data_IF_768647233273
#
_entry.id   IF_768647233273
#
_cell.length_a   1.000
_cell.length_b   1.000
_cell.length_c   1.000
_cell.angle_alpha   90.00
_cell.angle_beta   90.00
_cell.angle_gamma   90.00
#
_symmetry.space_group_name_H-M   'P 1'
#
loop_
_entity.id
_entity.type
_entity.pdbx_description
1 polymer ?
#
# COMPACT_ATOMS: atom_id res chain seq x y z
N UNK A 1 12.16 70.84 -3.49
CA UNK A 1 11.87 71.98 -3.72
C UNK A 1 10.39 72.38 -4.78
N UNK A 2 9.63 72.89 -4.80
CA UNK A 2 8.48 72.96 -3.58
C UNK A 2 7.70 72.01 -3.94
N UNK A 3 6.47 72.90 -3.75
CA UNK A 3 5.43 72.80 -2.51
C UNK A 3 4.05 71.60 -3.25
N UNK A 4 3.02 71.15 -2.37
CA UNK A 4 2.63 70.99 -1.20
C UNK A 4 1.18 72.00 -1.14
N UNK A 5 0.22 70.88 -1.25
CA UNK A 5 -1.02 70.99 -1.14
C UNK A 5 -1.97 70.76 -0.04
N UNK A 6 -2.44 71.43 1.41
CA UNK A 6 -2.80 70.84 2.33
C UNK A 6 -4.47 71.20 2.05
N UNK A 7 -5.49 70.67 1.80
CA UNK A 7 -6.77 70.71 1.67
C UNK A 7 -7.30 70.65 3.29
N UNK A 8 -8.01 71.92 3.23
CA UNK A 8 -8.15 72.52 4.67
C UNK A 8 -10.07 71.78 4.44
N UNK A 9 -10.30 70.97 5.61
CA UNK A 9 -11.60 70.71 5.49
C UNK A 9 -12.31 71.64 6.65
N UNK A 10 -13.42 72.79 6.55
CA UNK A 10 -13.80 73.76 7.63
C UNK A 10 -14.98 72.91 8.77
N UNK A 11 -13.90 72.90 10.25
CA UNK A 11 -15.18 72.50 10.95
C UNK A 11 -16.13 73.27 11.01
N UNK A 12 -17.29 73.16 11.66
CA UNK A 12 -19.02 73.34 12.05
C UNK A 12 -19.58 72.28 12.99
N UNK A 13 -19.20 72.83 14.18
CA UNK A 13 -20.08 72.36 15.21
C UNK A 13 -21.08 72.49 15.45
N UNK A 14 -22.42 71.75 15.58
CA UNK A 14 -23.13 72.36 16.62
C UNK A 14 -23.93 70.91 17.54
N UNK A 15 -23.87 71.16 18.83
CA UNK A 15 -23.89 69.87 20.04
C UNK A 15 -25.50 70.25 19.53
N UNK A 16 -26.16 68.92 20.97
CA UNK A 16 -27.21 68.42 21.67
C UNK A 16 -28.14 67.42 21.14
N UNK A 17 -28.15 66.46 22.01
CA UNK A 17 -28.81 66.01 23.37
C UNK A 17 -28.30 64.81 23.84
N UNK A 18 -28.24 64.60 24.85
CA UNK A 18 -27.77 63.55 25.29
C UNK A 18 -29.70 62.51 26.25
N UNK A 19 -29.59 61.44 25.25
CA UNK A 19 -30.92 61.14 26.01
C UNK A 19 -30.60 59.17 26.94
N UNK A 20 -30.67 59.56 27.93
CA UNK A 20 -30.25 58.09 28.60
C UNK A 20 -30.81 56.73 28.07
N UNK A 21 -30.12 55.88 28.14
CA UNK A 21 -30.68 54.20 27.81
C UNK A 21 -29.34 53.32 28.25
N UNK A 22 -29.37 53.36 29.23
CA UNK A 22 -28.62 51.90 30.20
C UNK A 22 -29.46 50.67 29.36
N UNK A 23 -29.43 50.10 28.63
CA UNK A 23 -30.10 48.38 28.27
C UNK A 23 -29.06 47.44 27.38
N UNK A 24 -28.90 46.60 28.71
CA UNK A 24 -28.11 45.12 28.69
C UNK A 24 -27.27 44.90 27.73
N UNK A 25 -25.60 44.89 28.19
CA UNK A 25 -25.17 43.67 27.71
C UNK A 25 -25.47 42.63 27.37
N UNK A 26 -26.17 42.42 26.32
CA UNK A 26 -26.61 40.98 25.97
C UNK A 26 -25.23 40.40 25.32
N UNK A 27 -24.81 39.62 26.59
CA UNK A 27 -23.88 38.79 25.68
C UNK A 27 -23.84 37.44 25.07
N UNK A 28 -23.98 38.27 23.85
CA UNK A 28 -24.15 36.98 22.54
C UNK A 28 -23.06 35.89 22.35
N UNK A 29 -23.34 35.30 23.62
CA UNK A 29 -22.24 33.59 23.46
C UNK A 29 -21.88 33.52 21.91
N UNK A 30 -21.36 34.36 21.71
CA UNK A 30 -20.55 33.23 19.97
C UNK A 30 -20.51 31.95 20.24
N UNK A 31 -21.61 31.51 19.76
CA UNK A 31 -21.91 29.49 19.38
C UNK A 31 -19.88 29.44 18.66
N UNK A 32 -18.88 28.98 19.31
CA UNK A 32 -17.99 28.45 18.64
C UNK A 32 -18.55 27.50 17.26
N UNK A 33 -18.71 27.90 16.50
CA UNK A 33 -18.99 26.83 15.45
C UNK A 33 -17.53 26.58 15.52
N UNK A 34 -18.01 25.16 15.74
CA UNK A 34 -16.06 24.10 15.79
C UNK A 34 -16.76 24.19 14.15
N UNK A 35 -15.34 25.03 13.71
CA UNK A 35 -15.28 24.82 11.93
C UNK A 35 -14.69 23.31 11.83
N UNK A 36 -15.99 22.82 11.66
CA UNK A 36 -15.82 21.53 10.98
C UNK A 36 -15.10 21.44 9.54
N UNK A 37 -13.77 20.80 9.68
CA UNK A 37 -12.85 21.17 8.93
C UNK A 37 -13.11 20.09 7.98
N UNK A 38 -13.90 20.37 6.74
CA UNK A 38 -14.07 19.43 5.70
C UNK A 38 -13.39 18.56 5.11
N UNK A 39 -13.51 17.22 5.49
CA UNK A 39 -12.14 16.64 4.69
C UNK A 39 -12.45 16.75 3.17
N UNK A 40 -11.09 16.33 3.01
CA UNK A 40 -11.20 16.68 1.18
C UNK A 40 -11.50 15.77 0.83
N UNK A 41 -12.18 15.52 -0.61
CA UNK A 41 -12.57 14.12 -1.25
C UNK A 41 -12.03 13.73 -1.79
N UNK A 42 -11.80 12.73 -2.62
CA UNK A 42 -11.36 12.14 -3.51
C UNK A 42 -11.21 12.35 -4.99
N UNK A 43 -10.54 12.78 -6.05
CA UNK A 43 -11.37 13.26 -6.97
C UNK A 43 -12.01 11.46 -7.49
N UNK A 44 -12.95 11.97 -8.63
CA UNK A 44 -14.24 11.14 -9.21
C UNK A 44 -12.98 10.04 -9.71
N UNK A 45 -13.58 8.71 -9.66
CA UNK A 45 -12.90 7.66 -10.08
C UNK A 45 -12.71 7.50 -11.82
N UNK A 46 -13.27 7.81 -12.81
CA UNK A 46 -13.18 8.15 -13.80
C UNK A 46 -12.20 8.81 -14.57
N UNK A 47 -12.09 10.30 -13.27
CA UNK A 47 -10.76 11.36 -13.34
C UNK A 47 -9.56 10.27 -13.21
N UNK A 48 -9.82 9.38 -12.28
CA UNK A 48 -7.99 9.08 -11.85
C UNK A 48 -7.47 7.35 -12.64
N UNK A 49 -9.29 7.13 -12.93
CA UNK A 49 -8.95 6.03 -14.08
C UNK A 49 -8.20 6.67 -15.67
N UNK A 50 -8.44 7.80 -16.19
CA UNK A 50 -8.42 8.56 -17.27
C UNK A 50 -6.74 9.04 -17.30
N UNK A 51 -6.47 9.41 -15.80
CA UNK A 51 -5.29 9.79 -15.06
C UNK A 51 -3.97 8.48 -15.29
N UNK A 52 -4.64 7.77 -14.82
CA UNK A 52 -3.50 6.09 -14.78
C UNK A 52 -3.49 5.75 -16.20
N UNK A 53 -4.57 5.34 -16.94
CA UNK A 53 -5.08 5.13 -18.27
C UNK A 53 -3.39 5.47 -18.63
N UNK A 54 -3.44 6.88 -18.55
CA UNK A 54 -2.15 7.50 -19.91
C UNK A 54 -1.01 7.27 -19.08
N UNK A 55 -0.65 6.62 -18.08
CA UNK A 55 0.70 6.58 -17.81
C UNK A 55 1.11 4.90 -17.58
N UNK A 56 -0.11 4.12 -17.79
CA UNK A 56 -0.16 2.60 -17.56
C UNK A 56 -0.02 2.41 -19.10
N UNK A 57 0.33 3.02 -20.22
CA UNK A 57 0.14 2.53 -21.82
C UNK A 57 2.05 1.95 -21.78
N UNK A 58 1.84 0.96 -21.75
CA UNK A 58 2.49 -0.21 -22.33
C UNK A 58 3.08 -0.58 -20.93
N UNK A 59 3.08 -0.83 -19.96
CA UNK A 59 3.56 -1.56 -18.92
C UNK A 59 2.16 -2.50 -18.09
N UNK A 60 1.01 -2.05 -18.06
CA UNK A 60 -0.32 -2.55 -17.32
C UNK A 60 -1.30 -3.08 -17.85
N UNK A 61 -1.66 -3.01 -19.02
CA UNK A 61 -2.39 -3.20 -20.10
C UNK A 61 -2.22 -4.94 -20.27
N UNK A 62 -1.28 -5.40 -20.18
CA UNK A 62 -1.21 -7.14 -19.81
C UNK A 62 -1.75 -7.54 -18.44
N UNK A 63 -2.02 -6.91 -17.42
CA UNK A 63 -2.88 -7.34 -16.10
C UNK A 63 -4.24 -7.24 -15.75
N UNK A 64 -4.62 -6.40 -17.04
CA UNK A 64 -6.41 -6.30 -16.80
C UNK A 64 -7.12 -7.55 -16.63
N UNK A 65 -6.66 -8.82 -16.54
CA UNK A 65 -6.84 -9.81 -16.90
C UNK A 65 -6.55 -11.24 -15.16
N UNK A 66 -5.21 -10.65 -15.21
CA UNK A 66 -4.95 -10.82 -13.29
C UNK A 66 -5.47 -9.91 -12.69
N UNK A 67 -6.09 -9.24 -12.76
CA UNK A 67 -7.37 -7.88 -11.66
C UNK A 67 -8.65 -8.57 -11.82
N UNK A 68 -8.80 -9.90 -12.76
CA UNK A 68 -9.72 -10.89 -12.99
C UNK A 68 -9.36 -12.01 -11.91
N UNK A 69 -8.32 -12.17 -10.69
CA UNK A 69 -8.38 -13.20 -9.90
C UNK A 69 -10.03 -12.63 -9.09
N UNK A 70 -10.60 -13.62 -9.62
CA UNK A 70 -12.04 -13.91 -8.74
C UNK A 70 -11.01 -14.31 -7.49
N UNK A 71 -11.90 -14.02 -6.42
CA UNK A 71 -11.65 -14.52 -4.92
C UNK A 71 -11.81 -15.65 -4.97
N UNK A 72 -10.52 -16.01 -4.64
CA UNK A 72 -10.93 -18.14 -4.86
C UNK A 72 -10.19 -18.11 -3.33
N UNK A 73 -11.62 -17.86 -2.76
CA UNK A 73 -11.58 -18.05 -1.38
C UNK A 73 -10.78 -18.51 -0.32
N UNK A 74 -10.16 -17.43 -0.31
CA UNK A 74 -9.05 -17.57 0.51
C UNK A 74 -8.20 -18.93 1.23
N UNK A 75 -8.21 -19.34 -0.15
CA UNK A 75 -7.05 -20.85 0.01
C UNK A 75 -6.32 -21.06 0.69
N UNK A 76 -5.72 -21.11 1.79
CA UNK A 76 -4.34 -21.09 2.48
C UNK A 76 -3.40 -22.17 1.67
N UNK A 77 -3.00 -21.51 0.84
CA UNK A 77 -2.54 -22.05 -0.47
C UNK A 77 -0.97 -22.20 0.27
N UNK A 78 -0.69 -23.38 0.74
CA UNK A 78 0.44 -24.25 0.94
C UNK A 78 1.74 -24.46 0.04
N UNK A 79 2.96 -24.19 -0.26
CA UNK A 79 3.74 -25.22 -0.75
C UNK A 79 3.26 -26.45 -1.64
N UNK A 80 2.84 -26.85 -2.46
CA UNK A 80 2.42 -27.99 -3.56
C UNK A 80 2.85 -28.80 -3.85
N UNK A 81 2.85 -30.15 -2.70
CA UNK A 81 3.82 -31.22 -2.82
C UNK A 81 3.06 -32.36 -4.51
N UNK A 82 4.17 -33.44 -4.71
CA UNK A 82 3.11 -34.70 -5.36
C UNK A 82 1.44 -35.02 -5.02
N UNK A 83 1.68 -34.93 -3.46
CA UNK A 83 0.09 -35.27 -2.81
C UNK A 83 -0.68 -34.01 -3.42
N UNK A 84 -0.79 -32.69 -2.85
CA UNK A 84 -1.53 -31.24 -3.32
C UNK A 84 -1.45 -31.61 -4.38
N UNK A 85 -0.73 -31.49 -5.37
CA UNK A 85 -0.72 -31.31 -7.01
C UNK A 85 -1.75 -32.54 -7.22
N UNK A 86 -1.79 -33.73 -7.11
CA UNK A 86 -2.62 -34.63 -7.33
C UNK A 86 -4.52 -34.84 -6.95
N UNK A 87 -4.69 -34.37 -6.04
CA UNK A 87 -5.61 -33.46 -5.05
C UNK A 87 -6.20 -32.02 -5.76
N UNK A 88 -5.37 -31.21 -6.39
CA UNK A 88 -6.11 -30.29 -7.55
C UNK A 88 -6.16 -30.92 -8.70
N UNK A 89 -5.66 -31.78 -9.24
CA UNK A 89 -5.84 -32.56 -10.48
C UNK A 89 -7.18 -33.28 -10.70
N UNK A 90 -7.47 -33.47 -9.26
CA UNK A 90 -8.71 -34.68 -9.38
C UNK A 90 -9.86 -33.91 -9.12
N UNK A 91 -9.59 -32.69 -8.31
CA UNK A 91 -10.81 -31.69 -8.36
C UNK A 91 -11.13 -30.50 -9.81
N UNK A 92 -10.08 -30.12 -10.28
CA UNK A 92 -10.63 -29.27 -11.36
C UNK A 92 -10.19 -29.96 -13.18
N UNK A 93 -11.05 -30.47 -13.53
CA UNK A 93 -11.34 -30.58 -14.66
C UNK A 93 -10.58 -29.37 -16.04
N UNK A 94 -9.79 -28.29 -15.19
CA UNK A 94 -9.66 -27.13 -15.53
C UNK A 94 -8.00 -27.72 -15.62
N UNK A 95 -7.17 -26.50 -16.76
CA UNK A 95 -5.71 -26.78 -16.66
C UNK A 95 -5.37 -26.04 -15.52
N UNK A 96 -4.30 -26.53 -15.00
CA UNK A 96 -3.84 -25.59 -13.81
C UNK A 96 -3.23 -24.58 -14.02
N UNK A 97 -3.35 -23.03 -13.82
CA UNK A 97 -2.48 -21.90 -13.93
C UNK A 97 -1.09 -22.46 -13.90
N UNK A 98 -0.33 -21.13 -14.71
CA UNK A 98 1.07 -21.11 -14.54
C UNK A 98 1.89 -20.94 -13.37
N UNK A 99 1.04 -20.23 -12.55
CA UNK A 99 2.01 -19.75 -10.97
C UNK A 99 1.86 -20.94 -10.11
N UNK A 100 0.97 -22.10 -10.19
CA UNK A 100 0.83 -23.31 -9.71
C UNK A 100 1.79 -24.75 -10.19
N UNK A 101 2.13 -24.55 -11.70
CA UNK A 101 2.92 -25.40 -12.48
C UNK A 101 4.59 -24.99 -12.64
N UNK A 102 4.20 -23.64 -12.16
CA UNK A 102 6.24 -23.32 -11.80
C UNK A 102 6.82 -23.95 -10.49
N UNK A 103 8.09 -24.25 -11.13
CA UNK A 103 9.40 -24.40 -10.33
C UNK A 103 9.35 -23.75 -9.05
N UNK A 104 8.69 -22.96 -8.81
CA UNK A 104 8.96 -21.33 -7.79
C UNK A 104 7.76 -21.15 -7.89
N UNK A 105 6.97 -21.85 -7.04
CA UNK A 105 5.12 -21.54 -7.09
C UNK A 105 4.71 -20.33 -6.33
N UNK A 106 3.96 -19.70 -6.85
CA UNK A 106 3.62 -18.52 -5.96
C UNK A 106 1.81 -18.33 -6.21
N UNK A 107 1.29 -17.46 -4.93
CA UNK A 107 -0.23 -17.13 -4.99
C UNK A 107 -0.05 -15.55 -5.14
N UNK A 108 -1.07 -14.72 -5.29
CA UNK A 108 -1.26 -13.23 -5.26
C UNK A 108 -2.50 -13.02 -3.84
N UNK A 109 -1.95 -12.14 -3.14
CA UNK A 109 -2.39 -11.69 -2.10
C UNK A 109 -2.90 -9.45 -2.83
N UNK A 110 -3.75 -9.17 -1.99
CA UNK A 110 -4.07 -7.88 -2.11
C UNK A 110 -3.98 -7.32 -1.23
N UNK A 111 -3.04 -6.41 -1.80
CA UNK A 111 -2.54 -5.38 -1.36
C UNK A 111 -3.53 -4.16 -1.33
N UNK A 112 -3.77 -3.43 -0.22
CA UNK A 112 -5.19 -2.32 -0.34
C UNK A 112 -4.36 -1.18 0.31
N UNK A 113 -4.31 0.13 -0.35
CA UNK A 113 -3.84 1.35 0.26
C UNK A 113 -5.32 2.72 -0.38
N UNK A 114 -5.54 3.21 0.52
CA UNK A 114 -6.93 4.14 0.42
C UNK A 114 -6.00 5.43 0.05
N UNK A 115 -4.96 5.69 -0.15
CA UNK A 115 -4.26 6.62 -0.69
C UNK A 115 -3.44 6.35 -1.89
N UNK A 116 -3.83 5.88 -2.43
CA UNK A 116 -3.46 5.27 -3.61
C UNK A 116 -4.25 4.86 -4.74
N UNK A 117 -4.15 5.03 -5.93
CA UNK A 117 -4.67 4.71 -7.38
C UNK A 117 -3.97 3.89 -8.03
N UNK A 118 -4.32 2.70 -8.40
CA UNK A 118 -6.00 1.98 -7.42
C UNK A 118 -5.26 1.40 -6.69
N UNK A 119 -6.28 1.43 -5.94
CA UNK A 119 -6.31 1.11 -4.58
C UNK A 119 -5.90 -0.41 -4.16
N UNK A 120 -6.48 -1.35 -5.15
CA UNK A 120 -6.44 -2.93 -4.94
C UNK A 120 -5.05 -3.21 -6.09
N UNK A 121 -3.98 -3.63 -5.18
CA UNK A 121 -2.52 -4.01 -5.91
C UNK A 121 -2.78 -5.18 -5.66
N UNK A 122 -2.47 -6.42 -6.78
CA UNK A 122 -2.31 -8.16 -6.30
C UNK A 122 -0.70 -7.91 -6.31
N UNK A 123 -0.07 -8.51 -5.39
CA UNK A 123 1.10 -8.81 -4.96
C UNK A 123 1.57 -10.14 -4.74
N UNK A 124 2.76 -10.63 -5.92
CA UNK A 124 2.75 -12.25 -5.16
C UNK A 124 3.92 -12.64 -4.57
N UNK A 125 3.29 -13.70 -3.52
CA UNK A 125 4.18 -14.10 -2.66
C UNK A 125 4.59 -15.87 -3.06
N UNK A 126 5.50 -16.28 -2.52
CA UNK A 126 6.25 -17.73 -2.82
C UNK A 126 5.79 -18.88 -1.82
N UNK A 127 4.97 -19.99 -2.63
CA UNK A 127 3.97 -20.61 -1.54
C UNK A 127 5.70 -21.53 -1.44
N UNK A 128 6.49 -21.54 -1.22
CA UNK A 128 7.76 -22.63 -1.21
C UNK A 128 8.92 -21.94 -0.92
N UNK A 129 9.78 -22.25 0.11
CA UNK A 129 11.24 -21.76 0.22
C UNK A 129 11.81 -22.17 -0.40
N UNK A 130 12.46 -22.97 -0.69
CA UNK A 130 13.71 -23.61 -1.95
C UNK A 130 12.71 -23.57 -2.84
N UNK A 131 12.99 -24.48 -4.04
CA UNK A 131 12.17 -24.76 -5.40
C UNK A 131 11.52 -26.56 -5.60
N UNK A 132 10.75 -26.67 -6.20
CA UNK A 132 10.32 -27.93 -6.82
C UNK A 132 10.86 -28.60 -7.98
N UNK A 133 11.69 -29.37 -7.77
CA UNK A 133 12.63 -29.90 -8.57
C UNK A 133 11.77 -31.86 -9.10
N UNK A 134 12.42 -31.94 -10.29
CA UNK A 134 12.32 -33.94 -10.52
C UNK A 134 10.52 -34.20 -10.66
N UNK A 135 10.52 -35.19 -11.38
CA UNK A 135 9.50 -35.42 -11.83
C UNK A 135 8.01 -35.84 -10.58
N UNK A 136 8.64 -35.94 -9.21
CA UNK A 136 7.63 -35.89 -8.27
C UNK A 136 7.71 -34.37 -7.34
N UNK A 137 7.76 -33.07 -8.09
CA UNK A 137 7.80 -32.10 -7.51
C UNK A 137 8.67 -31.62 -6.55
N UNK A 138 9.48 -32.12 -5.52
CA UNK A 138 10.15 -32.47 -4.32
C UNK A 138 10.66 -31.12 -4.32
N UNK A 139 10.53 -30.46 -3.33
CA UNK A 139 10.82 -29.26 -2.40
C UNK A 139 12.62 -29.37 -2.24
N UNK A 140 13.78 -28.87 -3.11
CA UNK A 140 15.06 -28.85 -2.40
C UNK A 140 15.44 -27.59 -1.85
N UNK A 141 16.37 -28.02 -0.68
CA UNK A 141 17.02 -26.67 0.08
C UNK A 141 18.45 -25.95 -0.91
N UNK A 142 18.64 -26.57 -1.92
CA UNK A 142 19.66 -26.00 -2.64
C UNK A 142 19.57 -24.65 -3.41
N UNK A 143 18.39 -24.66 -3.46
CA UNK A 143 17.45 -23.33 -4.43
C UNK A 143 16.96 -22.63 -3.25
N UNK A 144 16.33 -21.32 -3.64
CA UNK A 144 15.53 -20.34 -3.02
C UNK A 144 14.61 -20.07 -4.00
N UNK A 145 13.10 -20.20 -3.43
CA UNK A 145 12.18 -19.21 -4.13
C UNK A 145 12.30 -17.92 -4.31
N UNK A 146 12.57 -16.48 -4.65
CA UNK A 146 12.69 -15.40 -4.64
C UNK A 146 11.32 -14.78 -5.18
N UNK A 147 11.06 -13.85 -4.68
CA UNK A 147 9.87 -12.36 -5.82
C UNK A 147 10.22 -12.16 -6.86
N UNK A 148 9.57 -11.82 -7.58
CA UNK A 148 10.16 -11.46 -8.92
C UNK A 148 9.55 -9.69 -8.83
N UNK A 149 10.41 -8.76 -8.95
CA UNK A 149 10.08 -7.30 -9.11
C UNK A 149 9.59 -6.47 -10.44
N UNK A 150 8.05 -6.32 -10.73
CA UNK A 150 7.98 -5.01 -11.72
C UNK A 150 8.04 -3.65 -11.55
N UNK A 151 8.25 -2.62 -11.91
CA UNK A 151 8.37 -1.18 -11.65
C UNK A 151 6.37 -1.30 -11.90
N UNK A 152 5.72 -0.55 -11.71
CA UNK A 152 4.16 -0.01 -11.80
C UNK A 152 4.47 1.36 -11.49
N UNK A 153 3.30 1.92 -12.09
CA UNK A 153 3.40 3.48 -11.95
C UNK A 153 1.99 3.50 -11.08
N UNK A 154 1.77 4.07 -10.16
CA UNK A 154 0.29 4.67 -9.39
C UNK A 154 0.44 5.91 -9.13
N UNK A 155 -0.82 6.35 -8.88
CA UNK A 155 -1.07 7.70 -8.73
C UNK A 155 -1.29 7.92 -7.07
N UNK A 156 -0.81 8.56 -6.19
CA UNK A 156 -0.66 9.07 -4.58
C UNK A 156 -1.10 10.17 -4.63
N UNK A 157 -1.78 10.24 -3.17
CA UNK A 157 -3.06 11.13 -3.26
C UNK A 157 -1.60 12.11 -2.15
N UNK A 158 -1.66 13.47 -2.46
CA UNK A 158 -0.99 14.59 -1.92
C UNK A 158 -1.73 15.00 -0.50
N UNK A 159 -1.02 15.52 0.65
CA UNK A 159 -1.76 15.72 1.67
C UNK A 159 -2.47 17.20 1.09
N UNK A 160 -1.92 18.23 0.07
CA UNK A 160 -2.62 19.31 -0.57
C UNK A 160 -3.82 18.85 -0.98
N UNK A 161 -5.35 20.01 -0.61
CA UNK A 161 -6.17 19.95 -1.07
C UNK A 161 -6.63 21.13 -2.10
N UNK A 162 -7.05 21.14 -2.89
CA UNK A 162 -7.29 21.90 -4.44
C UNK A 162 -8.79 21.98 -4.40
N UNK A 163 -9.37 23.01 -4.08
CA UNK A 163 -11.42 23.15 -4.25
C UNK A 163 -11.95 22.24 -3.60
N UNK A 164 -11.64 21.67 -2.31
CA UNK A 164 -11.65 20.85 -1.58
C UNK A 164 -11.34 19.05 -1.91
N UNK A 165 -10.65 18.93 -3.07
CA UNK A 165 -10.41 17.67 -3.28
C UNK A 165 -9.19 17.64 -3.53
N UNK A 166 -8.34 16.17 -3.32
CA UNK A 166 -7.00 15.66 -3.12
C UNK A 166 -6.40 16.16 -4.38
N UNK A 167 -5.43 16.57 -4.04
CA UNK A 167 -4.36 15.74 -5.89
C UNK A 167 -3.72 14.97 -5.22
N UNK A 168 -3.63 14.28 -6.58
CA UNK A 168 -2.58 13.10 -6.92
C UNK A 168 -1.45 13.20 -7.75
N UNK A 169 -0.15 12.57 -7.44
CA UNK A 169 1.21 12.72 -7.89
C UNK A 169 1.38 11.22 -8.60
N UNK A 170 1.91 11.14 -9.82
CA UNK A 170 2.51 9.54 -10.30
C UNK A 170 3.84 9.50 -9.35
N UNK A 171 3.60 8.55 -9.04
CA UNK A 171 5.12 7.21 -8.08
C UNK A 171 5.46 6.08 -8.42
N UNK A 172 6.42 5.77 -8.57
CA UNK A 172 6.92 4.00 -9.53
C UNK A 172 6.79 3.44 -7.93
N UNK A 173 6.44 2.73 -7.86
CA UNK A 173 6.67 1.32 -7.14
C UNK A 173 6.75 0.20 -7.64
N UNK A 174 7.66 -0.80 -6.80
CA UNK A 174 8.04 -2.14 -7.27
C UNK A 174 7.08 -3.50 -6.57
N UNK A 175 6.27 -3.81 -7.41
CA UNK A 175 5.40 -5.25 -7.30
C UNK A 175 5.85 -5.99 -7.58
N UNK A 176 5.54 -7.27 -6.29
CA UNK A 176 6.10 -8.55 -7.06
C UNK A 176 5.10 -9.09 -8.10
N UNK A 177 5.33 -9.36 -9.19
CA UNK A 177 4.49 -10.45 -10.32
C UNK A 177 5.07 -11.52 -10.16
N UNK A 178 5.88 -12.13 -9.45
CA UNK A 178 5.95 -14.14 -9.69
C UNK A 178 7.09 -14.26 -8.99
N UNK A 179 7.27 -15.56 -8.68
CA UNK A 179 8.72 -16.41 -8.07
C UNK A 179 9.70 -16.65 -9.06
N UNK A 180 10.99 -17.06 -9.01
CA UNK A 180 12.17 -17.64 -9.73
C UNK A 180 12.47 -18.41 -8.58
N UNK A 181 13.23 -19.14 -9.48
CA UNK A 181 14.13 -20.56 -8.48
C UNK A 181 15.50 -19.73 -8.63
N UNK A 182 16.35 -19.23 -7.62
CA UNK A 182 17.39 -19.40 -7.86
C UNK A 182 18.49 -20.00 -6.82
N UNK A 183 20.28 -20.41 -7.53
CA UNK A 183 20.90 -20.91 -6.80
C UNK A 183 20.89 -20.79 -5.43
N UNK A 184 21.33 -20.89 -4.18
CA UNK A 184 21.80 -19.88 -3.23
C UNK A 184 23.68 -20.13 -2.86
N UNK A 185 23.57 -19.00 -2.77
CA UNK A 185 25.07 -18.54 -3.02
C UNK A 185 25.65 -19.13 -1.96
N UNK A 186 27.32 -19.40 -2.13
CA UNK A 186 27.61 -19.95 -0.64
C UNK A 186 27.65 -19.25 0.45
N UNK A 187 27.80 -17.88 0.04
CA UNK A 187 27.75 -16.56 1.12
C UNK A 187 26.09 -16.65 1.69
N UNK A 188 25.29 -16.98 1.23
CA UNK A 188 23.99 -17.29 1.84
C UNK A 188 23.75 -18.47 2.75
N UNK A 189 24.32 -19.57 2.89
CA UNK A 189 24.50 -20.73 3.19
C UNK A 189 25.49 -20.13 4.49
N UNK A 190 26.20 -19.59 4.27
CA UNK A 190 27.21 -19.58 5.28
C UNK A 190 26.42 -18.35 6.35
N UNK A 191 25.17 -17.75 6.06
CA UNK A 191 25.31 -16.84 7.02
C UNK A 191 24.17 -17.27 7.22
N UNK A 192 22.94 -18.04 6.95
CA UNK A 192 22.17 -19.07 7.41
C UNK A 192 22.78 -20.32 8.11
N UNK A 193 23.92 -20.51 7.81
CA UNK A 193 24.37 -21.75 9.05
C UNK A 193 24.70 -21.21 10.27
N UNK A 194 25.60 -19.74 10.15
CA UNK A 194 25.97 -19.08 11.40
C UNK A 194 24.40 -18.18 12.26
N UNK A 195 23.40 -17.90 11.64
CA UNK A 195 22.21 -17.71 12.05
C UNK A 195 21.49 -18.71 12.80
N UNK A 196 21.44 -20.21 12.37
CA UNK A 196 20.65 -21.37 13.19
C UNK A 196 21.70 -21.66 13.87
N UNK A 197 22.96 -21.83 13.80
CA UNK A 197 24.19 -21.57 15.20
C UNK A 197 23.92 -20.99 16.11
N UNK A 198 23.94 -19.88 16.09
CA UNK A 198 23.19 -18.83 16.74
C UNK A 198 21.91 -19.07 17.64
N UNK A 199 20.98 -19.21 16.77
CA UNK A 199 19.61 -19.88 17.38
C UNK A 199 19.77 -20.80 18.45
N UNK A 200 20.46 -21.76 17.81
CA UNK A 200 20.46 -23.47 18.49
C UNK A 200 21.11 -23.09 19.95
N UNK A 201 22.07 -22.26 19.83
CA UNK A 201 23.08 -21.43 21.04
C UNK A 201 22.33 -21.24 22.08
N UNK A 202 21.26 -19.97 21.74
CA UNK A 202 20.65 -19.18 22.42
C UNK A 202 19.85 -20.43 23.16
N UNK A 203 19.11 -21.13 22.79
CA UNK A 203 18.09 -22.32 22.62
C UNK A 203 18.47 -22.97 24.30
N UNK A 204 19.92 -23.53 23.81
CA UNK A 204 20.78 -23.88 24.47
C UNK A 204 21.25 -23.63 26.01
N UNK A 205 21.52 -22.48 26.00
CA UNK A 205 21.88 -21.80 27.34
C UNK A 205 20.54 -21.01 27.92
N UNK A 206 19.49 -20.89 27.43
CA UNK A 206 18.05 -21.00 28.19
C UNK A 206 17.36 -22.03 28.53
N UNK A 207 17.72 -23.26 28.15
CA UNK A 207 17.69 -24.91 28.50
C UNK A 207 18.25 -24.95 30.14
N UNK A 208 19.60 -24.39 29.51
CA UNK A 208 20.43 -24.61 30.92
C UNK A 208 20.52 -23.74 31.96
N UNK A 209 19.81 -22.29 32.03
CA UNK A 209 19.28 -21.17 32.58
C UNK A 209 17.84 -21.81 33.99
N UNK A 210 17.10 -22.88 33.59
CA UNK A 210 16.16 -22.97 34.22
C UNK A 210 16.74 -23.95 35.41
N UNK A 211 16.31 -23.81 37.08
CA UNK A 211 16.41 -24.14 37.65
C UNK A 211 15.81 -25.17 38.01
N UNK A 212 16.12 -26.74 38.29
CA UNK A 212 15.37 -27.62 38.66
C UNK A 212 14.82 -27.68 40.36
N UNK A 213 13.05 -27.55 39.46
CA UNK A 213 12.36 -27.49 40.83
C UNK A 213 11.69 -29.00 41.04
#
# INVERSE_FOLDING_TARGET
MPPGLRVLIPAAAALLLLAGGAAAAVGGRARKKVARTRSCLDLPEEILEQMFGRLSVGVLSAFHHALQLEPRDRVNLSCPSAASARSWSADSKSKLPVNLLSVSPWAYRISYDPNRYPRHIPEAYCLCNGCLTGPQRQETRQYRSTPVYAPSVVLRRSGSCVGGRHSYSEVYVSIAVGCTCVPLLHKDRTLQNATRTLDSWKTAKTKAARPWG
#
